data_IF_185592719439
#
_entry.id   IF_185592719439
#
_cell.length_a   1.000
_cell.length_b   1.000
_cell.length_c   1.000
_cell.angle_alpha   90.00
_cell.angle_beta   90.00
_cell.angle_gamma   90.00
#
_symmetry.space_group_name_H-M   'P 1'
#
loop_
_entity.id
_entity.type
_entity.pdbx_description
1 polymer ?
#
# COMPACT_ATOMS: atom_id res chain seq x y z
N UNK A 1 -3.89 8.45 14.32
CA UNK A 1 -4.00 6.73 13.93
C UNK A 1 -3.31 6.20 13.51
N UNK A 2 -3.25 5.36 13.64
CA UNK A 2 -2.04 3.90 13.35
C UNK A 2 -2.84 3.20 12.14
N UNK A 3 -1.96 3.17 10.51
CA UNK A 3 -2.10 1.85 9.96
C UNK A 3 -1.42 0.93 9.82
N UNK A 4 -1.87 -0.17 9.96
CA UNK A 4 -0.86 -1.31 9.40
C UNK A 4 -1.35 -2.54 8.38
N UNK A 5 -0.24 -3.49 7.92
CA UNK A 5 -0.83 -4.26 7.14
C UNK A 5 -0.51 -5.53 7.89
N UNK A 6 -1.92 -6.83 7.35
CA UNK A 6 -1.39 -8.31 7.42
C UNK A 6 -1.44 -8.74 5.90
N UNK A 7 -0.34 -8.83 5.26
CA UNK A 7 -0.17 -9.48 4.51
C UNK A 7 -1.40 -10.60 3.59
N UNK A 8 -1.12 -11.66 4.37
CA UNK A 8 -2.10 -12.97 4.18
C UNK A 8 -3.36 -12.78 4.01
N UNK A 9 -3.81 -11.81 4.99
CA UNK A 9 -5.34 -11.19 5.21
C UNK A 9 -5.86 -10.29 3.96
N UNK A 10 -4.88 -9.49 3.44
CA UNK A 10 -5.08 -9.14 2.37
C UNK A 10 -5.62 -7.59 3.08
N UNK A 11 -5.68 -7.31 4.31
CA UNK A 11 -5.64 -6.07 4.95
C UNK A 11 -5.43 -4.81 5.39
N UNK A 12 -5.50 -3.79 5.10
CA UNK A 12 -4.95 -2.99 5.94
C UNK A 12 -6.02 -2.59 7.48
N UNK A 13 -5.29 -2.57 8.82
CA UNK A 13 -5.95 -2.48 10.01
C UNK A 13 -5.20 -0.75 10.20
N UNK A 14 -6.49 -0.60 11.03
CA UNK A 14 -6.43 0.89 11.84
C UNK A 14 -6.50 1.26 13.33
N UNK A 15 -5.69 1.28 13.86
CA UNK A 15 -5.30 1.31 15.36
C UNK A 15 -6.10 3.08 15.68
N UNK A 16 -6.79 2.26 16.97
CA UNK A 16 -7.23 3.95 17.49
C UNK A 16 -6.42 3.98 18.86
N UNK A 17 -5.14 4.91 18.79
CA UNK A 17 -4.55 5.22 20.14
C UNK A 17 -5.09 6.00 21.16
N UNK A 18 -6.22 5.95 21.12
CA UNK A 18 -6.89 6.36 22.33
C UNK A 18 -7.25 4.97 23.39
N UNK A 19 -8.21 4.17 22.23
CA UNK A 19 -8.74 3.41 23.05
C UNK A 19 -7.97 2.16 22.92
N UNK A 20 -6.65 2.00 21.78
CA UNK A 20 -6.51 0.50 21.44
C UNK A 20 -6.97 -0.35 20.04
N UNK A 21 -8.11 0.06 20.00
CA UNK A 21 -9.33 -0.95 19.51
C UNK A 21 -8.81 -1.57 18.01
N UNK A 22 -8.63 -2.02 17.51
CA UNK A 22 -7.73 -2.73 16.19
C UNK A 22 -8.83 -2.55 14.93
N UNK A 23 -9.19 -2.07 14.32
CA UNK A 23 -10.28 -2.39 13.40
C UNK A 23 -9.93 -2.70 11.50
N UNK A 24 -10.11 -3.59 11.01
CA UNK A 24 -10.28 -3.35 9.46
C UNK A 24 -10.55 -2.21 9.09
N UNK A 25 -9.61 -1.18 8.34
CA UNK A 25 -9.92 -0.13 7.33
C UNK A 25 -10.01 -0.89 5.98
N UNK A 26 -9.22 -1.35 5.36
CA UNK A 26 -9.43 -1.81 4.52
C UNK A 26 -9.14 -3.17 3.86
N UNK A 27 -9.84 -3.95 3.04
CA UNK A 27 -9.55 -5.48 2.65
C UNK A 27 -9.47 -5.49 0.83
N UNK A 28 -9.40 -6.97 1.21
CA UNK A 28 -9.26 -7.26 -0.34
C UNK A 28 -8.17 -7.16 -1.19
N UNK A 29 -7.04 -6.52 -0.52
CA UNK A 29 -6.01 -5.52 -1.63
C UNK A 29 -4.93 -6.63 -1.78
N UNK A 30 -5.23 -8.14 -2.49
CA UNK A 30 -3.81 -9.04 -2.77
C UNK A 30 -2.63 -8.68 -2.31
N UNK A 31 -2.59 -8.89 -0.95
CA UNK A 31 -0.99 -8.90 -0.45
C UNK A 31 -0.73 -7.71 -0.26
N UNK A 32 -1.60 -6.58 0.24
CA UNK A 32 -1.19 -5.64 0.57
C UNK A 32 0.76 -5.66 1.69
N UNK A 33 1.29 -4.76 2.01
CA UNK A 33 2.82 -5.14 2.40
C UNK A 33 2.99 -3.37 2.76
N UNK A 34 4.27 -2.83 2.62
CA UNK A 34 4.49 -1.64 2.54
C UNK A 34 3.26 -0.38 2.47
N UNK A 35 3.31 0.78 3.92
CA UNK A 35 2.73 1.55 3.70
C UNK A 35 3.28 3.18 3.78
N UNK A 36 2.90 4.09 2.83
CA UNK A 36 3.51 5.71 3.63
C UNK A 36 2.30 6.33 3.06
N UNK A 37 2.82 7.41 3.98
CA UNK A 37 2.11 8.88 3.72
C UNK A 37 2.41 9.90 3.20
N UNK A 38 1.97 10.78 2.01
CA UNK A 38 2.81 11.83 1.66
C UNK A 38 2.79 13.07 2.28
N UNK A 39 2.83 14.25 2.32
CA UNK A 39 2.65 15.44 2.77
C UNK A 39 1.67 16.00 2.84
N UNK A 40 0.66 15.58 2.47
CA UNK A 40 -0.69 15.82 2.14
C UNK A 40 -1.26 15.08 3.22
N UNK A 41 -1.04 13.91 3.93
CA UNK A 41 -1.77 12.87 4.50
C UNK A 41 -2.70 11.87 3.51
N UNK A 42 -2.13 11.52 2.46
CA UNK A 42 -2.41 10.47 1.60
C UNK A 42 -1.95 9.13 1.79
N UNK A 43 -2.35 8.26 2.13
CA UNK A 43 -1.69 6.81 2.26
C UNK A 43 -2.11 5.71 1.06
N UNK A 44 -0.52 5.50 0.94
CA UNK A 44 0.25 4.93 -0.38
C UNK A 44 0.48 3.48 0.05
N UNK A 45 0.13 2.44 -0.41
CA UNK A 45 0.95 0.67 -0.31
C UNK A 45 0.87 -0.01 -1.53
N UNK A 46 1.94 -0.99 -0.67
CA UNK A 46 2.41 -1.87 -2.36
C UNK A 46 1.60 -2.62 -1.75
N UNK A 47 1.35 -3.23 -2.86
CA UNK A 47 -0.01 -4.45 -3.45
C UNK A 47 1.18 -5.86 -4.03
N UNK A 48 1.52 -6.76 -3.45
CA UNK A 48 2.89 -7.33 -4.07
C UNK A 48 1.46 -8.43 -5.21
N UNK A 49 0.49 -9.17 -4.62
CA UNK A 49 -0.45 -9.95 -5.25
C UNK A 49 -1.14 -9.05 -6.45
N UNK A 50 -1.51 -7.60 -6.33
CA UNK A 50 -1.32 -7.03 -7.37
C UNK A 50 -0.84 -6.67 -8.53
N UNK A 51 0.36 -6.68 -7.82
CA UNK A 51 2.12 -6.07 -8.75
C UNK A 51 1.81 -4.55 -9.04
N UNK A 52 1.11 -3.54 -8.00
CA UNK A 52 1.02 -2.27 -7.75
C UNK A 52 1.36 -1.85 -7.02
N UNK A 53 1.45 -0.31 -7.28
CA UNK A 53 1.68 0.76 -5.71
C UNK A 53 0.51 1.51 -5.84
N UNK A 54 -0.37 2.04 -5.33
CA UNK A 54 -1.77 2.15 -4.43
C UNK A 54 -1.70 3.36 -3.67
N UNK A 55 -2.74 3.70 -3.94
CA UNK A 55 -3.23 5.56 -3.21
C UNK A 55 -4.60 4.83 -2.79
N UNK A 56 -5.22 5.03 -1.38
CA UNK A 56 -6.09 4.44 -0.67
C UNK A 56 -6.92 5.60 0.25
N UNK A 57 -7.86 5.95 -0.75
CA UNK A 57 -8.78 7.25 -0.26
C UNK A 57 -9.73 7.07 0.51
N UNK A 58 -9.92 8.14 1.83
CA UNK A 58 -10.72 7.86 2.43
C UNK A 58 -12.17 7.49 2.70
N UNK A 59 -12.89 8.37 1.12
CA UNK A 59 -13.86 7.51 0.38
C UNK A 59 -14.50 6.24 0.28
N UNK A 60 -13.24 5.38 0.44
CA UNK A 60 -13.65 3.43 -0.06
C UNK A 60 -12.66 3.55 -1.04
N UNK A 61 -11.73 4.44 -2.06
CA UNK A 61 -11.81 4.11 -3.40
C UNK A 61 -10.19 3.77 -3.77
N UNK A 62 -9.76 2.74 -4.42
CA UNK A 62 -8.81 2.26 -4.64
C UNK A 62 -7.80 2.54 -5.62
N UNK A 63 -6.97 3.12 -5.52
CA UNK A 63 -6.36 3.94 -7.47
C UNK A 63 -4.96 3.70 -7.64
N UNK A 64 -4.74 2.58 -8.33
CA UNK A 64 -3.78 2.25 -9.37
C UNK A 64 -2.27 3.59 -9.51
N UNK A 65 -1.63 3.74 -8.66
CA UNK A 65 -0.94 4.56 -9.15
C UNK A 65 0.13 4.34 -10.13
N UNK A 66 0.75 3.39 -10.27
CA UNK A 66 1.86 2.74 -11.13
C UNK A 66 1.46 0.79 -10.47
N UNK A 67 1.50 0.04 -11.86
CA UNK A 67 1.62 -1.06 -11.91
C UNK A 67 2.34 -1.64 -13.03
N UNK A 68 3.15 -0.77 -14.61
CA UNK A 68 3.74 -0.75 -15.26
C UNK A 68 5.26 -0.20 -15.12
N UNK A 69 6.23 -0.57 -16.03
CA UNK A 69 7.59 0.01 -16.41
C UNK A 69 7.70 -0.32 -17.93
N UNK A 70 7.89 0.43 -19.03
CA UNK A 70 8.65 0.61 -20.06
C UNK A 70 7.40 -0.51 -20.95
N UNK A 71 6.15 -0.63 -20.72
CA UNK A 71 5.11 -1.64 -20.82
C UNK A 71 4.69 -3.01 -20.46
N UNK A 72 5.56 -2.94 -19.39
CA UNK A 72 6.02 -4.89 -18.65
C UNK A 72 5.42 -4.37 -17.11
N UNK A 73 4.78 -5.36 -16.34
CA UNK A 73 4.22 -5.62 -15.42
C UNK A 73 5.24 -4.91 -14.39
N UNK A 74 4.67 -4.57 -13.30
CA UNK A 74 5.77 -4.67 -11.86
C UNK A 74 5.95 -5.79 -11.52
N UNK A 75 7.09 -6.48 -11.06
CA UNK A 75 7.39 -7.28 -9.89
C UNK A 75 6.25 -7.55 -9.06
N UNK A 76 6.73 -7.70 -7.66
CA UNK A 76 6.04 -7.59 -6.36
C UNK A 76 6.42 -6.14 -5.53
N UNK A 77 6.03 -4.90 -5.85
CA UNK A 77 6.25 -4.10 -5.16
C UNK A 77 6.18 -4.26 -3.69
N UNK A 78 7.03 -3.57 -2.49
CA UNK A 78 7.37 -4.50 -0.79
C UNK A 78 7.21 -3.33 -0.22
N UNK A 79 8.13 -2.37 -0.65
CA UNK A 79 8.04 -0.76 0.45
C UNK A 79 8.17 -0.12 -0.50
N UNK A 80 7.53 1.63 0.63
CA UNK A 80 7.64 2.29 -0.20
C UNK A 80 8.09 3.89 0.64
N UNK A 81 8.72 5.00 0.22
CA UNK A 81 8.70 6.17 0.73
C UNK A 81 8.52 7.34 -0.31
N UNK A 82 7.70 8.04 0.45
CA UNK A 82 7.62 8.84 -0.28
C UNK A 82 8.26 11.00 0.27
N UNK A 83 8.83 11.33 -0.89
CA UNK A 83 9.73 12.58 -0.62
C UNK A 83 8.92 13.68 -0.49
N UNK A 84 9.30 14.60 0.19
CA UNK A 84 8.80 15.72 0.16
C UNK A 84 8.10 16.35 -1.11
N UNK A 85 8.68 16.39 -2.52
CA UNK A 85 8.32 16.56 -3.63
C UNK A 85 7.05 15.71 -4.58
N UNK A 86 6.66 14.76 -3.50
CA UNK A 86 5.42 13.87 -3.67
C UNK A 86 5.79 12.65 -4.57
N UNK A 87 7.02 12.50 -4.95
CA UNK A 87 7.88 11.22 -5.99
C UNK A 87 7.80 10.21 -5.09
N UNK A 88 7.23 8.97 -5.53
CA UNK A 88 7.37 7.94 -4.91
C UNK A 88 8.72 6.92 -5.10
N UNK A 89 9.25 6.36 -4.27
CA UNK A 89 10.03 5.64 -4.43
C UNK A 89 9.99 4.19 -3.60
N UNK A 90 10.23 2.85 -4.55
CA UNK A 90 9.58 1.89 -4.00
C UNK A 90 10.28 0.71 -4.29
N UNK A 91 10.41 -0.67 -3.50
CA UNK A 91 11.19 -1.67 -3.98
C UNK A 91 10.58 -2.87 -4.85
N UNK A 92 11.01 -3.32 -5.90
CA UNK A 92 9.98 -4.63 -6.44
C UNK A 92 11.01 -5.29 -6.94
N UNK A 93 11.22 -6.54 -5.83
CA UNK A 93 11.63 -7.76 -5.84
C UNK A 93 11.11 -8.51 -6.71
N UNK A 94 11.35 -9.05 -7.49
CA UNK A 94 11.61 -10.50 -7.75
C UNK A 94 11.03 -11.55 -6.64
N UNK A 95 9.59 -12.28 -7.35
CA UNK A 95 9.05 -13.29 -6.25
C UNK A 95 8.67 -14.45 -6.69
N UNK A 96 9.19 -15.84 -6.19
CA UNK A 96 9.20 -16.75 -7.29
C UNK A 96 7.93 -17.40 -7.25
N UNK A 97 6.77 -17.09 -6.37
CA UNK A 97 5.04 -17.22 -6.92
C UNK A 97 4.59 -16.32 -7.77
N UNK A 98 5.44 -15.38 -8.20
CA UNK A 98 5.10 -14.43 -9.85
C UNK A 98 5.45 -15.35 -10.75
#
# INVERSE_FOLDING_TARGET
QLYFTHIHANTIFRCDPKTNAITPWRTGLDRVNGLAYDAQGHLFGCCQGGRSVMRFDPDGKNVVIADKFEGKRLNTPNDLAIDRKGRIWFTNPWNDGN
#
